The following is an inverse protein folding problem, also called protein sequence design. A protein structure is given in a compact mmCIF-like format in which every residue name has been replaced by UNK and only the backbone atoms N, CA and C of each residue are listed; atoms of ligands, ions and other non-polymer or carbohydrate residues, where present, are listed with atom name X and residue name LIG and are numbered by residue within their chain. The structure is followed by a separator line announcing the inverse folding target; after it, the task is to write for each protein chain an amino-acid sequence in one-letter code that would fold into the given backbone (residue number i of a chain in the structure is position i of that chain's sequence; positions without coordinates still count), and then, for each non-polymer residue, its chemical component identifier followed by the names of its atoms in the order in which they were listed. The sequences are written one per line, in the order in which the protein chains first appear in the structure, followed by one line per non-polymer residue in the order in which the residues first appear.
data_IF_655839969065
#
_entry.id   IF_655839969065
#
_cell.length_a   1.000
_cell.length_b   1.000
_cell.length_c   1.000
_cell.angle_alpha   90.00
_cell.angle_beta   90.00
_cell.angle_gamma   90.00
#
_symmetry.space_group_name_H-M   'P 1'
#
loop_
_entity.id
_entity.type
_entity.pdbx_description
1 polymer ?
#
# COMPACT_ATOMS: atom_id res chain seq x y z
N UNK A 1 -13.30 -18.80 16.48
CA UNK A 1 -13.20 -18.38 14.97
C UNK A 1 -14.99 -17.60 15.05
N UNK A 2 -15.16 -16.09 14.65
CA UNK A 2 -16.34 -15.79 14.53
C UNK A 2 -16.69 -16.24 13.16
N UNK A 3 -18.22 -16.28 13.06
CA UNK A 3 -18.46 -16.82 11.62
C UNK A 3 -19.73 -15.75 11.30
N UNK A 4 -19.02 -15.50 9.68
CA UNK A 4 -20.01 -14.52 9.24
C UNK A 4 -20.28 -15.10 7.73
N UNK A 5 -21.58 -15.27 7.45
CA UNK A 5 -22.33 -15.25 6.47
C UNK A 5 -22.13 -14.04 5.74
N UNK A 6 -22.44 -14.74 4.34
CA UNK A 6 -22.19 -13.42 2.98
C UNK A 6 -23.42 -14.54 1.96
N UNK A 7 -23.79 -13.89 1.15
CA UNK A 7 -24.79 -13.95 0.30
C UNK A 7 -23.80 -13.43 -0.77
N UNK A 8 -23.92 -14.33 -2.48
CA UNK A 8 -23.20 -13.95 -3.25
C UNK A 8 -23.84 -14.43 -4.64
N UNK A 9 -23.81 -13.76 -5.43
CA UNK A 9 -24.59 -14.15 -6.83
C UNK A 9 -24.02 -15.55 -7.21
N UNK A 10 -24.40 -15.93 -8.30
CA UNK A 10 -24.02 -17.30 -8.75
C UNK A 10 -22.64 -16.97 -9.42
N UNK A 11 -22.10 -16.08 -10.15
CA UNK A 11 -20.83 -15.75 -11.20
C UNK A 11 -20.00 -15.49 -10.09
N UNK A 12 -20.66 -14.84 -8.58
CA UNK A 12 -19.31 -14.53 -7.50
C UNK A 12 -18.81 -15.71 -7.17
N UNK A 13 -19.68 -16.44 -6.26
CA UNK A 13 -19.97 -17.85 -5.72
C UNK A 13 -18.91 -18.83 -6.70
N UNK A 14 -18.84 -19.12 -7.91
CA UNK A 14 -18.08 -19.76 -9.07
C UNK A 14 -16.84 -19.17 -8.73
N UNK A 15 -16.40 -17.41 -9.29
CA UNK A 15 -15.40 -17.09 -8.97
C UNK A 15 -14.63 -18.00 -7.64
N UNK A 16 -15.27 -17.62 -7.17
CA UNK A 16 -14.73 -17.98 -5.48
C UNK A 16 -14.27 -19.38 -5.37
N UNK A 17 -14.84 -20.34 -5.60
CA UNK A 17 -14.88 -21.67 -5.33
C UNK A 17 -13.71 -22.28 -6.63
N UNK A 18 -13.49 -21.21 -7.76
CA UNK A 18 -12.10 -21.31 -8.97
C UNK A 18 -11.35 -21.02 -8.23
N UNK A 19 -11.34 -19.89 -7.36
CA UNK A 19 -9.83 -19.53 -6.66
C UNK A 19 -9.23 -20.34 -5.52
N UNK A 20 -10.47 -21.02 -4.80
CA UNK A 20 -9.77 -22.72 -3.80
C UNK A 20 -9.59 -23.66 -5.02
N UNK A 21 -9.71 -24.02 -5.82
CA UNK A 21 -9.47 -25.18 -6.42
C UNK A 21 -8.10 -24.56 -7.13
N UNK A 22 -6.99 -23.03 -7.00
CA UNK A 22 -5.78 -23.46 -7.57
C UNK A 22 -5.02 -23.80 -6.45
N UNK A 23 -5.12 -24.23 -5.41
CA UNK A 23 -4.05 -25.41 -4.72
C UNK A 23 -3.57 -23.86 -4.09
N UNK A 24 -3.92 -22.88 -4.12
CA UNK A 24 -3.04 -21.53 -3.09
C UNK A 24 -4.07 -21.54 -1.81
N UNK A 25 -5.49 -21.85 -1.70
CA UNK A 25 -6.12 -22.25 -0.86
C UNK A 25 -7.09 -22.99 -0.54
N UNK A 26 -7.14 -23.56 0.91
CA UNK A 26 -7.97 -24.67 1.31
C UNK A 26 -9.18 -24.75 0.95
N UNK A 27 -9.98 -23.61 0.99
CA UNK A 27 -11.11 -23.09 0.55
C UNK A 27 -11.90 -21.77 0.84
N UNK A 28 -12.63 -21.48 0.33
CA UNK A 28 -13.53 -20.35 -0.07
C UNK A 28 -13.43 -18.87 1.08
N UNK A 29 -13.74 -19.38 2.03
CA UNK A 29 -13.61 -19.04 3.52
C UNK A 29 -11.72 -18.37 3.55
N UNK A 30 -10.82 -19.16 3.63
CA UNK A 30 -9.45 -18.55 3.05
C UNK A 30 -8.93 -17.36 2.51
N UNK A 31 -9.82 -17.61 0.90
CA UNK A 31 -9.30 -16.70 -0.45
C UNK A 31 -10.33 -15.53 0.49
N UNK A 32 -11.50 -15.88 1.12
CA UNK A 32 -11.90 -13.99 1.66
C UNK A 32 -11.74 -13.74 2.54
N UNK A 33 -10.84 -14.32 3.28
CA UNK A 33 -10.06 -13.77 4.79
C UNK A 33 -8.74 -12.76 4.07
N UNK A 34 -7.58 -13.64 2.83
CA UNK A 34 -7.08 -13.20 2.32
C UNK A 34 -7.48 -11.91 1.43
N UNK A 35 -8.77 -11.46 0.93
CA UNK A 35 -8.95 -10.44 0.21
C UNK A 35 -9.20 -9.69 0.98
N UNK A 36 -9.62 -9.72 2.36
CA UNK A 36 -9.76 -8.67 3.30
C UNK A 36 -8.73 -7.97 3.89
N UNK A 37 -7.54 -9.15 3.82
CA UNK A 37 -6.54 -8.56 4.49
C UNK A 37 -5.35 -7.68 3.40
N UNK A 38 -5.77 -8.47 2.47
CA UNK A 38 -5.25 -7.15 1.10
C UNK A 38 -6.66 -5.97 0.90
N UNK A 39 -7.21 -5.78 1.19
CA UNK A 39 -8.64 -4.60 1.25
C UNK A 39 -7.52 -3.84 2.45
N UNK A 40 -7.36 -4.18 3.68
CA UNK A 40 -7.24 -3.59 4.59
C UNK A 40 -5.67 -3.14 4.63
N UNK A 41 -4.33 -3.58 3.86
CA UNK A 41 -3.66 -3.60 3.14
C UNK A 41 -3.12 -2.22 2.29
N UNK A 42 -3.76 -2.44 1.22
CA UNK A 42 -4.65 -1.55 0.23
C UNK A 42 -4.73 0.08 1.09
N UNK A 43 -6.09 0.03 1.65
CA UNK A 43 -6.07 0.98 2.84
C UNK A 43 -5.39 1.54 3.53
N UNK A 44 -4.67 0.97 4.18
CA UNK A 44 -3.31 1.73 5.13
C UNK A 44 -2.63 2.08 3.91
N UNK A 45 -2.18 1.37 2.95
CA UNK A 45 -0.75 2.60 2.30
C UNK A 45 -1.41 3.54 1.32
N UNK A 46 -2.58 3.32 1.19
CA UNK A 46 -3.15 4.74 0.78
C UNK A 46 -3.30 5.48 1.66
N UNK A 47 -3.68 5.36 2.95
CA UNK A 47 -4.26 6.16 4.09
C UNK A 47 -2.43 7.29 4.46
N UNK A 48 -1.47 6.11 4.25
CA UNK A 48 -0.07 6.80 4.79
C UNK A 48 0.16 7.81 3.41
N UNK A 49 0.11 7.40 2.67
CA UNK A 49 0.72 8.40 1.21
C UNK A 49 -0.18 9.56 1.47
N UNK A 50 -1.72 9.57 1.81
CA UNK A 50 -2.57 10.25 1.48
C UNK A 50 -2.00 11.54 2.83
N UNK A 51 -1.59 10.78 4.17
CA UNK A 51 -1.12 11.99 5.11
C UNK A 51 0.35 12.37 4.53
N UNK A 52 1.06 11.59 4.40
CA UNK A 52 2.13 12.34 3.81
C UNK A 52 2.12 13.43 2.84
N UNK A 53 0.89 13.41 1.91
CA UNK A 53 0.87 14.55 0.92
C UNK A 53 0.33 15.60 1.66
N UNK A 54 -0.47 15.42 3.12
CA UNK A 54 -1.29 15.99 3.60
C UNK A 54 -0.13 16.96 4.34
N UNK A 55 0.68 16.49 4.83
CA UNK A 55 1.71 17.20 5.90
C UNK A 55 2.53 17.67 5.01
N UNK A 56 2.68 17.47 3.64
CA UNK A 56 3.44 18.16 2.44
C UNK A 56 2.88 19.81 2.00
N UNK A 57 1.41 19.38 2.06
CA UNK A 57 0.63 20.48 1.74
C UNK A 57 0.58 21.38 2.93
N UNK A 58 0.79 20.90 4.30
CA UNK A 58 0.89 22.22 5.53
C UNK A 58 2.16 22.44 5.59
N UNK A 59 3.14 22.13 5.33
CA UNK A 59 4.41 22.98 5.27
C UNK A 59 4.35 23.93 4.68
N UNK A 60 3.84 24.35 3.51
CA UNK A 60 3.83 25.60 2.87
C UNK A 60 4.48 25.10 1.44
N UNK A 61 4.67 25.66 0.99
CA UNK A 61 5.75 26.01 -0.68
C UNK A 61 6.86 26.11 -0.64
N UNK A 62 7.87 25.01 -0.76
CA UNK A 62 9.14 25.34 -0.84
C UNK A 62 10.13 26.38 -1.59
N UNK A 63 10.99 26.83 -1.25
CA UNK A 63 11.65 27.87 -1.54
C UNK A 63 12.60 27.89 -2.36
N UNK A 64 13.19 26.28 -2.04
CA UNK A 64 14.84 25.67 -2.58
C UNK A 64 14.50 25.23 -4.05
N UNK A 65 15.92 25.26 -4.66
CA UNK A 65 15.78 25.12 -5.84
C UNK A 65 16.62 23.52 -5.95
N UNK A 66 16.57 22.89 -7.00
CA UNK A 66 16.83 21.62 -7.03
C UNK A 66 18.40 21.51 -6.49
N UNK A 67 19.41 22.50 -7.10
CA UNK A 67 20.46 22.46 -6.80
C UNK A 67 20.88 22.71 -4.96
N UNK A 68 20.28 23.83 -4.50
CA UNK A 68 20.34 23.44 -3.01
C UNK A 68 19.83 22.58 -2.49
N UNK A 69 18.66 21.84 -2.46
CA UNK A 69 18.32 20.61 -2.25
C UNK A 69 18.87 19.67 -2.53
N UNK A 70 19.97 19.49 -3.22
CA UNK A 70 21.13 18.36 -3.47
C UNK A 70 22.46 18.82 -2.30
N UNK A 71 22.76 19.75 -2.12
CA UNK A 71 23.62 20.75 -1.95
C UNK A 71 23.54 20.19 -0.32
N UNK A 72 22.13 20.86 0.40
CA UNK A 72 21.65 20.25 1.62
C UNK A 72 21.97 18.49 1.82
N UNK A 73 21.66 17.79 0.65
CA UNK A 73 21.07 16.48 1.26
C UNK A 73 22.82 15.74 1.14
N UNK A 74 24.00 15.89 0.16
CA UNK A 74 25.27 15.56 0.30
C UNK A 74 25.93 16.50 1.41
N UNK A 75 25.48 17.44 1.92
CA UNK A 75 26.12 17.76 3.42
C UNK A 75 25.62 17.02 4.60
N UNK A 76 24.34 16.24 4.25
CA UNK A 76 23.77 15.45 5.72
C UNK A 76 24.21 14.15 5.22
N UNK A 77 24.84 13.61 3.82
CA UNK A 77 24.94 12.47 3.91
C UNK A 77 26.44 12.20 3.74
N UNK A 78 27.32 13.40 3.74
CA UNK A 78 29.41 13.73 3.97
C UNK A 78 29.81 12.74 2.99
N UNK A 79 28.70 12.78 1.89
CA UNK A 79 29.60 12.59 0.17
C UNK A 79 29.72 14.07 -0.45
N UNK A 80 31.37 14.35 -0.64
CA UNK A 80 31.88 15.45 -1.48
C UNK A 80 31.94 15.17 -2.92
N UNK A 81 32.09 15.73 -4.06
CA UNK A 81 32.14 15.76 -5.48
C UNK A 81 33.23 14.75 -5.73
N UNK A 82 34.32 14.84 -4.80
CA UNK A 82 35.47 14.15 -4.86
C UNK A 82 35.09 11.91 -5.24
N UNK A 83 34.53 11.73 -4.22
CA UNK A 83 33.60 10.79 -4.11
C UNK A 83 33.06 9.38 -5.78
N UNK A 84 33.04 10.92 -6.63
CA UNK A 84 32.93 10.36 -8.59
C UNK A 84 33.82 10.19 -8.99
#
# INVERSE_FOLDING_TARGET
MATMNVSLPDPMKEWVEAQARTGRYSNASDYVRDLIRRDQEARAAHDEVQAHITAGLRSGVGTRSMKQLLQDARAAAGTTDADL
#
